data_IF_773876086124
#
_entry.id   IF_773876086124
#
_cell.length_a   1.000
_cell.length_b   1.000
_cell.length_c   1.000
_cell.angle_alpha   90.00
_cell.angle_beta   90.00
_cell.angle_gamma   90.00
#
_symmetry.space_group_name_H-M   'P 1'
#
loop_
_entity.id
_entity.type
_entity.pdbx_description
1 polymer ?
#
# COMPACT_ATOMS: atom_id res chain seq x y z
N UNK A 1 -12.05 17.55 -17.07
CA UNK A 1 -11.98 16.16 -16.63
C UNK A 1 -11.12 16.22 -14.72
N UNK A 2 -12.05 16.25 -14.21
CA UNK A 2 -11.39 15.63 -12.41
C UNK A 2 -10.90 14.71 -12.46
N UNK A 3 -9.65 15.09 -11.68
CA UNK A 3 -8.68 13.73 -11.02
C UNK A 3 -9.38 12.71 -9.87
N UNK A 4 -9.66 11.68 -9.82
CA UNK A 4 -10.14 10.85 -9.22
C UNK A 4 -9.02 10.07 -8.11
N UNK A 5 -8.73 10.60 -7.10
CA UNK A 5 -7.91 9.95 -6.30
C UNK A 5 -7.94 8.43 -5.97
N UNK A 6 -7.23 7.35 -5.99
CA UNK A 6 -7.59 5.72 -5.12
C UNK A 6 -6.86 5.77 -4.70
N UNK A 7 -7.21 4.46 -3.67
CA UNK A 7 -6.47 4.02 -2.39
C UNK A 7 -5.21 3.03 -3.17
N UNK A 8 -4.32 2.84 -2.02
CA UNK A 8 -3.43 2.30 -2.16
C UNK A 8 -3.57 0.88 -2.80
N UNK A 9 -4.23 -0.21 -2.12
CA UNK A 9 -4.87 -1.04 -2.51
C UNK A 9 -5.72 -1.14 -3.67
N UNK A 10 -6.61 -0.29 -4.59
CA UNK A 10 -6.82 -0.27 -5.91
C UNK A 10 -5.70 0.09 -6.70
N UNK A 11 -4.98 0.78 -6.61
CA UNK A 11 -3.78 1.01 -7.16
C UNK A 11 -2.72 -0.04 -7.27
N UNK A 12 -2.61 -0.86 -6.14
CA UNK A 12 -2.13 -2.52 -6.33
C UNK A 12 -2.75 -3.26 -7.11
N UNK A 13 -3.99 -3.25 -6.97
CA UNK A 13 -5.08 -4.39 -7.43
C UNK A 13 -4.93 -3.76 -9.11
N UNK A 14 -5.01 -2.73 -9.55
CA UNK A 14 -4.70 -2.32 -11.06
C UNK A 14 -3.60 -2.31 -11.75
N UNK A 15 -2.86 -2.49 -11.05
CA UNK A 15 -1.41 -2.90 -11.63
C UNK A 15 -0.84 -4.37 -11.45
N UNK A 16 -1.47 -4.96 -10.53
CA UNK A 16 -1.21 -6.54 -10.74
C UNK A 16 -2.06 -7.14 -11.84
N UNK A 17 -3.45 -6.53 -12.00
CA UNK A 17 -4.17 -7.00 -13.23
C UNK A 17 -3.42 -7.15 -14.09
N UNK A 18 -3.13 -5.70 -14.75
CA UNK A 18 -2.22 -5.25 -15.78
C UNK A 18 -1.18 -5.98 -16.20
N UNK A 19 -0.25 -6.63 -14.68
CA UNK A 19 0.96 -7.41 -15.11
C UNK A 19 0.69 -9.03 -15.29
N UNK A 20 -0.54 -9.93 -14.88
CA UNK A 20 -0.49 -10.88 -14.66
C UNK A 20 -1.57 -11.14 -15.43
N UNK A 21 -2.07 -10.28 -16.82
CA UNK A 21 -3.18 -10.71 -18.14
C UNK A 21 -2.05 -10.84 -19.37
N UNK A 22 -2.73 -11.53 -19.96
CA UNK A 22 -1.95 -11.34 -21.70
C UNK A 22 -1.69 -9.94 -22.15
N UNK A 23 -0.61 -9.22 -22.53
CA UNK A 23 -0.69 -8.75 -23.42
C UNK A 23 -1.59 -8.13 -24.28
N UNK A 24 -2.40 -7.38 -23.99
CA UNK A 24 -3.45 -6.72 -25.30
C UNK A 24 -2.74 -6.61 -26.79
N UNK A 25 -1.52 -5.37 -26.85
CA UNK A 25 -0.71 -4.99 -28.08
C UNK A 25 0.38 -6.24 -28.19
N UNK A 26 0.15 -7.04 -29.01
CA UNK A 26 1.63 -7.54 -29.47
C UNK A 26 2.13 -6.87 -31.04
N UNK A 27 3.59 -6.91 -31.33
CA UNK A 27 4.46 -7.62 -30.09
C UNK A 27 4.33 -6.79 -29.05
N UNK A 28 4.63 -7.66 -27.71
CA UNK A 28 4.86 -6.90 -26.31
C UNK A 28 6.21 -7.28 -25.97
N UNK A 29 6.36 -5.91 -25.38
CA UNK A 29 7.65 -6.15 -24.76
C UNK A 29 7.95 -6.20 -23.64
N UNK A 30 6.89 -6.36 -22.59
CA UNK A 30 6.48 -6.69 -21.23
C UNK A 30 6.88 -8.58 -21.16
N UNK A 31 7.47 -8.94 -20.22
CA UNK A 31 7.60 -10.30 -19.92
C UNK A 31 6.19 -10.75 -19.53
N UNK A 32 6.30 -12.25 -19.64
CA UNK A 32 5.14 -12.86 -19.99
C UNK A 32 4.69 -12.83 -17.80
N UNK A 33 3.67 -13.57 -17.63
CA UNK A 33 3.55 -13.43 -16.32
C UNK A 33 4.63 -14.45 -15.99
N UNK A 34 4.83 -14.67 -14.58
CA UNK A 34 5.60 -15.09 -13.49
C UNK A 34 5.18 -15.63 -12.52
N UNK A 35 6.13 -16.29 -12.01
CA UNK A 35 5.74 -16.25 -10.32
C UNK A 35 5.92 -14.74 -9.53
N UNK A 36 6.79 -13.90 -10.23
CA UNK A 36 7.22 -12.78 -9.67
C UNK A 36 5.99 -11.74 -9.66
N UNK A 37 5.14 -11.99 -10.65
CA UNK A 37 4.24 -11.56 -10.98
C UNK A 37 2.62 -11.68 -10.35
N UNK A 38 2.91 -13.08 -9.27
CA UNK A 38 1.32 -13.39 -8.57
C UNK A 38 0.88 -12.22 -7.95
N UNK A 39 -0.45 -12.41 -7.34
CA UNK A 39 -0.96 -11.35 -6.92
C UNK A 39 -0.60 -10.95 -5.52
N UNK A 40 -0.08 -9.67 -5.53
CA UNK A 40 -0.20 -9.67 -4.05
C UNK A 40 -1.10 -9.66 -3.25
N UNK A 41 -0.22 -10.29 -1.97
CA UNK A 41 -0.93 -10.73 -0.62
C UNK A 41 -1.75 -9.15 0.23
N UNK A 42 -2.72 -8.74 -0.12
CA UNK A 42 -3.61 -8.09 -0.01
C UNK A 42 -4.42 -8.02 1.04
N UNK A 43 -4.37 -7.52 2.50
CA UNK A 43 -5.48 -7.36 3.39
C UNK A 43 -5.72 -5.89 3.63
N UNK A 44 -7.81 -5.94 2.57
CA UNK A 44 -7.70 -4.16 2.52
C UNK A 44 -8.98 -4.28 3.43
N UNK A 45 -8.50 -3.43 4.75
CA UNK A 45 -9.79 -3.82 6.59
C UNK A 45 -10.34 -2.09 6.09
N UNK A 46 -11.54 -2.44 5.92
CA UNK A 46 -12.09 -1.29 6.43
C UNK A 46 -13.54 -1.31 7.91
N UNK A 47 -13.23 -0.56 8.14
CA UNK A 47 -14.37 0.00 9.44
C UNK A 47 -15.25 1.04 9.38
N UNK A 48 -16.05 0.45 9.15
CA UNK A 48 -17.62 1.76 9.04
C UNK A 48 -17.98 2.57 10.34
N UNK A 49 -18.78 3.29 10.42
CA UNK A 49 -19.10 4.33 11.89
C UNK A 49 -19.66 2.83 12.26
N UNK A 50 -19.75 3.20 13.55
CA UNK A 50 -20.22 2.31 14.43
C UNK A 50 -19.56 0.50 14.39
N UNK A 51 -18.89 0.13 13.78
CA UNK A 51 -18.25 -0.98 13.76
C UNK A 51 -17.85 -1.68 14.56
N UNK A 52 -17.38 -2.76 14.87
CA UNK A 52 -17.09 -3.28 16.31
C UNK A 52 -15.91 -4.14 14.85
N UNK A 53 -14.24 -3.39 15.77
CA UNK A 53 -13.49 -3.60 15.48
C UNK A 53 -12.73 -4.43 15.64
N UNK A 54 -13.42 -5.50 16.72
CA UNK A 54 -12.75 -7.19 16.85
C UNK A 54 -13.68 -7.65 15.68
N UNK A 55 -14.65 -7.46 15.44
CA UNK A 55 -15.66 -8.13 14.75
C UNK A 55 -15.04 -8.24 13.05
N UNK A 56 -14.17 -6.89 12.54
CA UNK A 56 -13.85 -6.77 11.37
C UNK A 56 -12.57 -7.37 11.56
N UNK A 57 -12.06 -7.78 12.29
CA UNK A 57 -10.45 -7.95 12.18
C UNK A 57 -9.90 -9.57 12.05
N UNK A 58 -11.77 -9.85 12.65
CA UNK A 58 -11.80 -11.51 13.30
C UNK A 58 -11.86 -11.62 11.79
N UNK A 59 -13.41 -11.05 11.17
CA UNK A 59 -13.93 -11.60 9.85
C UNK A 59 -12.33 -11.21 8.77
N UNK A 60 -11.13 -10.79 8.58
CA UNK A 60 -10.33 -10.33 7.95
C UNK A 60 -9.20 -11.61 7.99
N UNK A 61 -9.13 -12.28 9.14
CA UNK A 61 -8.71 -13.64 9.39
C UNK A 61 -9.71 -14.94 8.70
N UNK A 62 -10.77 -15.01 8.61
CA UNK A 62 -11.34 -15.87 7.92
C UNK A 62 -11.00 -15.25 6.47
N UNK A 63 -11.06 -14.03 6.07
CA UNK A 63 -10.94 -13.72 4.69
C UNK A 63 -9.55 -13.81 4.01
N UNK A 64 -8.41 -13.75 4.87
CA UNK A 64 -7.33 -13.41 4.60
C UNK A 64 -6.05 -14.48 5.66
N UNK A 65 -6.24 -15.90 5.54
CA UNK A 65 -6.35 -16.86 6.33
C UNK A 65 -4.69 -16.57 5.99
N UNK A 66 -4.19 -16.31 5.27
CA UNK A 66 -2.33 -16.49 4.92
C UNK A 66 -2.22 -15.46 6.66
N UNK A 67 -2.65 -14.78 7.06
CA UNK A 67 -2.41 -13.42 8.02
C UNK A 67 -2.14 -14.65 9.42
N UNK A 68 -2.47 -15.55 8.92
CA UNK A 68 -2.43 -16.13 10.63
C UNK A 68 -0.93 -17.23 10.35
N UNK A 69 -0.56 -17.32 9.24
CA UNK A 69 1.12 -17.82 9.00
C UNK A 69 1.78 -17.62 10.20
N UNK A 70 2.28 -18.67 10.59
CA UNK A 70 3.42 -18.37 11.43
C UNK A 70 5.04 -17.90 11.36
N UNK A 71 5.54 -17.21 11.82
CA UNK A 71 6.66 -16.58 11.06
C UNK A 71 6.99 -15.41 10.28
N UNK A 72 5.15 -15.40 9.70
CA UNK A 72 5.53 -14.47 8.79
C UNK A 72 5.08 -12.35 9.39
N UNK A 73 5.72 -11.98 8.39
CA UNK A 73 5.85 -10.06 9.53
C UNK A 73 5.15 -9.43 8.31
N UNK A 74 4.58 -8.23 8.98
CA UNK A 74 3.49 -8.04 8.05
C UNK A 74 3.51 -6.22 8.08
N UNK A 75 3.23 -5.43 7.35
CA UNK A 75 3.14 -4.22 7.24
C UNK A 75 1.73 -3.71 7.42
N UNK A 76 1.27 -3.19 8.54
CA UNK A 76 0.50 -2.46 8.68
C UNK A 76 0.06 -0.51 8.39
N UNK A 77 -0.97 -0.09 7.61
CA UNK A 77 -0.72 1.01 7.21
C UNK A 77 -1.85 1.70 7.20
N UNK A 78 -2.58 2.98 7.36
CA UNK A 78 -3.42 3.47 6.97
C UNK A 78 -3.66 3.36 5.33
N UNK A 79 -5.02 3.18 4.25
CA UNK A 79 -5.09 3.49 3.29
C UNK A 79 -5.95 4.26 3.38
N UNK A 80 -5.41 5.56 3.13
CA UNK A 80 -6.69 6.64 2.56
C UNK A 80 -5.17 7.90 2.42
N UNK A 81 -5.56 9.42 2.23
CA UNK A 81 -4.92 10.21 1.48
C UNK A 81 -4.29 10.77 2.32
N UNK A 82 -3.12 10.21 3.16
CA UNK A 82 -2.32 10.71 4.56
C UNK A 82 -1.24 10.59 3.73
N UNK A 83 -0.68 12.30 3.88
CA UNK A 83 1.05 12.32 3.38
C UNK A 83 1.81 11.75 4.60
N UNK A 84 3.13 11.53 4.25
CA UNK A 84 4.38 11.59 5.40
C UNK A 84 4.02 10.64 6.42
N UNK A 85 3.32 9.38 5.86
CA UNK A 85 2.31 8.54 6.81
C UNK A 85 3.69 7.62 7.59
N UNK A 86 4.94 7.63 7.21
CA UNK A 86 5.93 6.98 8.48
C UNK A 86 6.54 7.89 8.95
N UNK A 87 6.48 9.44 8.53
CA UNK A 87 7.10 10.18 9.34
C UNK A 87 6.12 10.75 11.07
N UNK A 88 4.90 10.16 10.79
CA UNK A 88 3.47 10.48 11.17
C UNK A 88 3.34 9.35 12.23
N UNK A 89 4.00 8.23 12.56
CA UNK A 89 3.93 7.19 13.11
C UNK A 89 2.88 6.23 12.57
N UNK A 90 2.67 6.51 11.09
CA UNK A 90 1.24 5.35 11.04
C UNK A 90 1.47 4.05 10.16
N UNK A 91 2.85 3.96 10.25
CA UNK A 91 3.56 2.55 9.73
C UNK A 91 3.55 1.67 10.68
N UNK A 92 3.29 0.01 10.67
CA UNK A 92 3.45 -0.85 11.85
C UNK A 92 4.47 -1.69 10.67
N UNK A 93 5.96 -1.86 10.86
CA UNK A 93 7.02 -2.22 9.99
C UNK A 93 7.64 -3.62 10.73
N UNK A 94 7.50 -4.17 10.25
CA UNK A 94 7.82 -5.84 10.35
C UNK A 94 7.15 -6.48 11.57
N UNK A 95 6.36 -6.43 11.71
CA UNK A 95 4.91 -6.94 12.79
C UNK A 95 4.32 -8.40 12.57
N UNK A 96 4.50 -8.98 13.96
CA UNK A 96 3.57 -10.17 13.79
C UNK A 96 2.23 -10.16 13.34
N UNK A 97 1.27 -10.70 13.49
CA UNK A 97 -0.05 -10.33 12.96
C UNK A 97 -0.74 -10.18 14.33
N UNK A 98 -0.23 -10.79 15.37
CA UNK A 98 -1.14 -10.31 16.65
C UNK A 98 -0.33 -8.76 16.99
N UNK A 99 0.75 -8.49 16.98
CA UNK A 99 0.97 -7.21 16.99
C UNK A 99 0.24 -6.23 15.93
N UNK A 100 0.49 -6.65 14.47
CA UNK A 100 -0.54 -5.61 13.42
C UNK A 100 -2.20 -5.43 14.02
N UNK A 101 -2.18 -6.59 14.29
CA UNK A 101 -3.81 -6.16 15.01
C UNK A 101 -4.19 -5.73 15.60
N UNK A 102 -3.25 -5.71 16.96
CA UNK A 102 -3.34 -4.61 18.14
C UNK A 102 -3.13 -3.28 17.68
N UNK A 103 -2.32 -3.22 16.92
CA UNK A 103 -1.64 -1.67 16.30
C UNK A 103 -3.32 -1.04 15.47
N UNK A 104 -3.75 -1.90 14.71
CA UNK A 104 -4.90 -1.57 13.76
C UNK A 104 -6.17 -1.58 14.89
N UNK A 105 -6.08 -1.98 15.58
CA UNK A 105 -7.37 -1.66 16.50
C UNK A 105 -7.44 -0.44 17.44
N UNK A 106 -6.04 -0.43 17.55
CA UNK A 106 -5.35 1.01 18.62
C UNK A 106 -6.31 2.26 17.89
N UNK A 107 -6.51 1.84 16.28
CA UNK A 107 -6.49 3.88 15.86
C UNK A 107 -7.53 3.13 15.17
N UNK A 108 -7.88 2.37 14.73
CA UNK A 108 -8.93 2.14 13.94
C UNK A 108 -10.20 2.95 14.60
N UNK A 109 -11.26 3.58 13.27
CA UNK A 109 -12.60 4.34 14.29
C UNK A 109 -11.92 5.78 15.17
N UNK A 110 -10.29 5.91 14.86
CA UNK A 110 -9.93 7.50 15.86
C UNK A 110 -9.69 8.10 15.00
N UNK A 111 -9.98 9.66 15.89
CA UNK A 111 -9.42 10.95 15.03
C UNK A 111 -8.13 10.75 15.30
N UNK A 112 -7.63 10.76 13.49
CA UNK A 112 -6.02 11.03 13.90
C UNK A 112 -5.21 12.30 13.48
N UNK A 113 -4.46 13.20 13.87
CA UNK A 113 -4.41 14.30 13.38
C UNK A 113 -2.74 14.32 12.99
N UNK A 114 -2.30 14.46 11.82
CA UNK A 114 -1.33 14.49 10.63
C UNK A 114 -1.15 16.24 10.37
N UNK A 115 0.09 16.53 10.62
CA UNK A 115 0.18 18.45 10.66
C UNK A 115 -1.15 19.06 10.76
N UNK A 116 -1.50 19.43 10.11
CA UNK A 116 -2.85 20.95 10.01
C UNK A 116 -4.02 20.10 9.59
N UNK A 117 -3.77 19.02 9.39
CA UNK A 117 -5.20 17.89 8.66
C UNK A 117 -5.56 16.99 10.29
N UNK A 118 -7.02 16.38 9.86
CA UNK A 118 -7.59 15.66 11.40
C UNK A 118 -8.22 15.15 10.49
N UNK A 119 -8.28 13.74 10.82
CA UNK A 119 -9.27 12.55 10.66
C UNK A 119 -9.41 11.24 10.61
N UNK A 120 -10.56 10.61 10.48
CA UNK A 120 -11.23 9.44 11.31
C UNK A 120 -10.26 8.50 10.38
N UNK A 121 -9.98 7.29 11.24
CA UNK A 121 -8.30 6.23 10.39
C UNK A 121 -9.51 5.50 10.11
N UNK A 122 -10.17 4.76 9.07
CA UNK A 122 -11.48 3.94 8.91
C UNK A 122 -10.78 2.61 7.73
N UNK A 123 -9.90 2.93 6.71
CA UNK A 123 -9.07 2.16 6.23
C UNK A 123 -7.56 1.67 6.62
N UNK A 124 -7.60 0.36 6.03
CA UNK A 124 -6.15 0.12 6.48
C UNK A 124 -5.85 -0.69 5.87
N UNK A 125 -4.79 -1.20 5.55
CA UNK A 125 -4.04 -2.11 4.53
C UNK A 125 -2.95 -2.89 5.14
N UNK A 126 -3.12 -4.28 4.99
CA UNK A 126 -1.94 -5.22 5.69
C UNK A 126 -1.45 -6.19 4.55
N UNK A 127 -0.10 -6.00 4.60
CA UNK A 127 0.83 -6.77 3.42
C UNK A 127 1.89 -7.79 3.85
N UNK A 128 2.32 -8.54 3.75
CA UNK A 128 3.68 -8.90 4.31
C UNK A 128 4.87 -8.53 3.85
N UNK A 129 5.81 -8.10 4.88
CA UNK A 129 7.13 -7.11 4.89
C UNK A 129 8.01 -7.72 4.58
N UNK A 130 8.69 -7.37 3.06
CA UNK A 130 9.10 -7.95 2.36
C UNK A 130 10.58 -7.02 2.88
N UNK A 131 11.73 -7.51 3.52
CA UNK A 131 12.83 -6.88 3.77
C UNK A 131 13.80 -6.59 2.88
N UNK A 132 14.12 -5.63 2.08
CA UNK A 132 14.99 -5.16 1.06
C UNK A 132 16.05 -4.18 1.45
N UNK A 133 17.38 -4.24 0.80
CA UNK A 133 18.27 -3.36 0.98
C UNK A 133 17.63 -1.74 0.30
N UNK A 134 18.15 -0.83 0.86
CA UNK A 134 18.00 0.38 0.95
C UNK A 134 18.48 1.20 -0.24
N UNK A 135 19.09 0.45 -0.73
CA UNK A 135 19.77 1.19 -2.28
C UNK A 135 18.90 0.62 -3.44
N UNK A 136 17.67 -0.67 -3.57
CA UNK A 136 16.75 -1.19 -4.26
C UNK A 136 15.57 -0.32 -4.41
N UNK A 137 15.71 1.04 -3.79
CA UNK A 137 14.36 1.46 -4.02
C UNK A 137 14.52 2.44 -4.59
N UNK A 138 13.25 2.14 -5.71
CA UNK A 138 12.62 3.08 -6.93
C UNK A 138 11.40 4.17 -6.90
N UNK A 139 11.89 5.23 -7.61
CA UNK A 139 10.83 6.34 -7.32
C UNK A 139 10.46 5.68 -9.12
N UNK A 140 8.57 5.68 -9.27
CA UNK A 140 8.19 5.70 -10.13
C UNK A 140 7.36 6.57 -10.62
N UNK A 141 7.40 7.83 -11.33
CA UNK A 141 6.83 8.56 -11.53
C UNK A 141 6.05 8.26 -12.61
N UNK A 142 4.69 8.46 -12.85
CA UNK A 142 3.85 8.66 -14.32
C UNK A 142 2.93 10.11 -14.54
N UNK A 143 3.10 11.34 -15.48
CA UNK A 143 3.02 12.15 -15.35
C UNK A 143 2.42 12.89 -17.02
N UNK A 144 1.42 13.17 -16.54
CA UNK A 144 0.79 13.73 -18.07
C UNK A 144 1.77 15.24 -18.06
N UNK A 145 2.41 15.53 -19.16
CA UNK A 145 2.47 17.35 -19.03
C UNK A 145 1.05 17.80 -19.73
N UNK A 146 0.88 18.66 -19.13
CA UNK A 146 0.09 20.00 -18.74
C UNK A 146 0.61 20.34 -20.79
N UNK A 147 0.79 20.31 -21.89
CA UNK A 147 1.68 20.82 -22.89
C UNK A 147 1.16 19.57 -24.05
N UNK A 148 -0.02 19.76 -24.89
CA UNK A 148 0.12 18.97 -25.80
C UNK A 148 1.28 18.92 -26.33
N UNK A 149 1.17 17.37 -26.61
CA UNK A 149 2.05 16.72 -27.83
C UNK A 149 3.02 15.62 -27.44
N UNK A 150 3.76 15.34 -26.12
CA UNK A 150 4.22 14.65 -26.24
C UNK A 150 3.99 13.79 -24.48
N UNK A 151 4.29 11.84 -24.53
CA UNK A 151 3.99 11.41 -23.62
C UNK A 151 5.87 11.55 -23.18
N UNK A 152 6.20 12.87 -21.84
CA UNK A 152 7.25 12.66 -21.33
C UNK A 152 7.66 10.94 -20.52
N UNK A 153 8.06 10.55 -20.99
CA UNK A 153 8.81 8.77 -20.57
C UNK A 153 9.49 9.51 -18.84
N UNK A 154 9.00 8.29 -18.33
CA UNK A 154 9.45 8.06 -17.05
C UNK A 154 10.64 8.00 -16.60
N UNK A 155 11.09 8.76 -15.59
CA UNK A 155 12.80 8.73 -14.92
C UNK A 155 12.80 8.21 -14.02
N UNK A 156 13.24 7.10 -14.27
CA UNK A 156 13.94 5.84 -12.70
C UNK A 156 14.99 6.27 -12.15
N UNK A 157 14.47 7.70 -10.92
CA UNK A 157 15.50 7.69 -10.45
C UNK A 157 15.30 6.86 -9.06
N UNK A 158 16.95 6.46 -8.66
CA UNK A 158 17.12 5.95 -7.38
C UNK A 158 16.94 7.01 -6.24
N UNK A 159 16.31 6.73 -5.18
CA UNK A 159 16.24 7.02 -4.25
C UNK A 159 17.17 7.58 -3.44
N UNK A 160 18.10 8.27 -3.31
CA UNK A 160 19.06 8.26 -2.29
C UNK A 160 18.29 9.20 -1.10
N UNK A 161 18.30 8.06 0.31
CA UNK A 161 18.09 8.52 1.63
C UNK A 161 19.12 9.53 1.70
N UNK A 162 19.23 10.78 1.68
CA UNK A 162 19.77 11.46 2.28
C UNK A 162 20.08 11.19 4.04
N UNK A 163 20.60 10.38 4.46
CA UNK A 163 20.82 10.71 6.05
C UNK A 163 21.15 11.71 6.25
N UNK A 164 20.38 12.78 6.97
CA UNK A 164 21.07 13.97 7.85
C UNK A 164 21.67 13.21 9.11
N UNK A 165 22.97 13.13 9.07
CA UNK A 165 23.43 12.73 10.27
C UNK A 165 23.70 13.98 10.84
N UNK A 166 23.37 13.86 12.43
CA UNK A 166 23.20 15.04 13.85
C UNK A 166 24.97 14.06 14.09
#
# INVERSE_FOLDING_TARGET
>A
MSAKSILEADGKAIINYHLTRAPVIKPSTLPNPTKHNAPPRLASLHFPEDADVNAVLDQAEITYPWLLHQGSKFVAKPDQLIKRRGKSGLLSLNKTWAESRAWVAERAGKAQKVEHTEGVLRQFLVEPFVPHPADTEYYINVSWPLRWNRPSLVALTPHRSTRFAM
#
